data_IF_788907049649
#
_entry.id   IF_788907049649
#
_cell.length_a   1.000
_cell.length_b   1.000
_cell.length_c   1.000
_cell.angle_alpha   90.00
_cell.angle_beta   90.00
_cell.angle_gamma   90.00
#
_symmetry.space_group_name_H-M   'P 1'
#
loop_
_entity.id
_entity.type
_entity.pdbx_description
1 polymer ?
#
# COMPACT_ATOMS: atom_id res chain seq x y z
N UNK A 1 32.35 37.07 -37.68
CA UNK A 1 32.09 36.16 -36.44
C UNK A 1 31.03 35.21 -36.55
N UNK A 2 31.16 34.23 -37.32
CA UNK A 2 29.92 32.95 -36.84
C UNK A 2 29.65 32.43 -35.56
N UNK A 3 28.62 32.77 -34.79
CA UNK A 3 28.21 31.76 -34.07
C UNK A 3 28.15 30.68 -34.23
N UNK A 4 29.37 29.68 -33.84
CA UNK A 4 29.17 28.24 -33.76
C UNK A 4 28.22 27.75 -32.93
N UNK A 5 27.07 27.68 -32.87
CA UNK A 5 26.18 26.83 -32.28
C UNK A 5 26.91 25.84 -31.53
N UNK A 6 26.86 25.33 -30.38
CA UNK A 6 27.44 23.74 -29.84
C UNK A 6 26.92 23.18 -30.07
N UNK A 7 27.22 21.99 -30.24
CA UNK A 7 26.63 20.49 -30.95
C UNK A 7 25.37 20.19 -29.57
N UNK A 8 24.27 20.20 -29.94
CA UNK A 8 23.46 19.93 -28.80
C UNK A 8 23.53 18.48 -28.95
N UNK A 9 24.21 17.93 -28.22
CA UNK A 9 24.43 16.71 -27.34
C UNK A 9 23.21 15.38 -27.58
N UNK A 10 23.06 14.87 -28.06
CA UNK A 10 21.86 13.85 -28.08
C UNK A 10 21.23 13.32 -26.14
N UNK A 11 22.34 13.51 -25.75
CA UNK A 11 22.26 13.77 -24.14
C UNK A 11 20.96 15.00 -23.56
N UNK A 12 21.22 15.85 -24.38
CA UNK A 12 20.67 17.14 -23.76
C UNK A 12 19.22 17.60 -24.20
N UNK A 13 18.97 16.76 -25.23
CA UNK A 13 17.27 16.02 -26.43
C UNK A 13 16.82 15.70 -25.54
N UNK A 14 17.41 14.26 -24.75
CA UNK A 14 16.20 14.03 -23.64
C UNK A 14 15.55 14.60 -22.84
N UNK A 15 16.68 15.98 -22.13
CA UNK A 15 16.02 16.48 -21.42
C UNK A 15 15.59 17.93 -21.87
N UNK A 16 15.44 18.22 -23.15
CA UNK A 16 14.50 19.02 -23.85
C UNK A 16 13.33 18.64 -24.54
N UNK A 17 13.10 17.21 -24.61
CA UNK A 17 11.62 16.49 -24.90
C UNK A 17 10.38 16.84 -24.05
N UNK A 18 9.45 17.29 -24.55
CA UNK A 18 7.88 18.27 -24.06
C UNK A 18 7.41 16.45 -23.52
N UNK A 19 7.16 16.00 -22.53
CA UNK A 19 6.47 15.36 -21.63
C UNK A 19 4.64 16.01 -21.26
N UNK A 20 3.60 15.69 -22.20
CA UNK A 20 3.92 14.53 -23.10
C UNK A 20 4.01 14.83 -24.65
N UNK A 21 4.69 14.10 -25.01
CA UNK A 21 5.32 13.95 -26.60
C UNK A 21 4.25 13.38 -27.71
N UNK A 22 4.16 14.83 -28.10
CA UNK A 22 2.52 14.75 -29.34
C UNK A 22 3.28 14.11 -30.81
N UNK A 23 4.79 13.60 -30.45
CA UNK A 23 4.89 13.17 -31.99
C UNK A 23 4.55 11.32 -32.40
N UNK A 24 5.73 10.76 -32.95
CA UNK A 24 5.39 9.08 -33.32
C UNK A 24 6.46 8.79 -32.25
N UNK A 25 5.22 8.38 -31.44
CA UNK A 25 5.75 7.32 -30.08
C UNK A 25 6.64 6.03 -30.45
N UNK A 26 6.45 5.50 -31.24
CA UNK A 26 6.72 3.95 -32.07
C UNK A 26 8.45 3.92 -32.27
N UNK A 27 9.00 5.29 -33.51
CA UNK A 27 10.85 5.08 -33.29
C UNK A 27 11.19 5.82 -32.74
N UNK A 28 10.45 6.29 -30.94
CA UNK A 28 11.19 7.29 -29.87
C UNK A 28 11.37 6.22 -29.08
N UNK A 29 10.23 5.37 -28.76
CA UNK A 29 10.49 4.10 -28.26
C UNK A 29 11.86 2.79 -28.69
N UNK A 30 11.98 3.23 -30.05
CA UNK A 30 13.06 2.49 -30.46
C UNK A 30 14.53 3.25 -30.12
N UNK A 31 14.27 4.32 -30.35
CA UNK A 31 15.44 4.93 -30.10
C UNK A 31 16.12 5.21 -28.72
N UNK A 32 15.21 5.03 -27.96
CA UNK A 32 14.99 5.21 -26.38
C UNK A 32 15.65 4.10 -25.76
N UNK A 33 15.06 3.13 -26.46
CA UNK A 33 15.64 1.66 -26.03
C UNK A 33 17.05 1.31 -26.44
N UNK A 34 17.52 1.74 -27.73
CA UNK A 34 18.93 1.42 -28.41
C UNK A 34 19.68 2.40 -27.62
N UNK A 35 19.00 3.48 -26.67
CA UNK A 35 20.08 4.68 -26.22
C UNK A 35 20.63 3.89 -24.94
N UNK A 36 19.35 3.78 -24.24
CA UNK A 36 19.43 2.89 -22.51
C UNK A 36 20.13 2.15 -23.12
N UNK A 37 20.45 0.87 -24.13
CA UNK A 37 21.41 -0.10 -24.07
C UNK A 37 22.78 0.58 -24.39
N UNK A 38 23.37 1.70 -25.23
CA UNK A 38 24.14 1.97 -25.64
C UNK A 38 25.33 2.80 -24.49
N UNK A 39 23.78 3.50 -23.22
CA UNK A 39 24.81 4.29 -22.34
C UNK A 39 23.94 4.22 -21.18
N UNK A 40 24.17 3.23 -20.35
CA UNK A 40 24.06 2.27 -19.43
C UNK A 40 24.44 2.91 -18.24
N UNK A 41 25.91 3.34 -18.12
CA UNK A 41 26.87 4.09 -17.46
C UNK A 41 26.33 5.62 -17.16
N UNK A 42 26.28 6.48 -17.94
CA UNK A 42 26.01 7.47 -17.99
C UNK A 42 24.01 7.64 -17.27
N UNK A 43 23.49 6.81 -17.53
CA UNK A 43 22.00 6.77 -16.72
C UNK A 43 22.20 6.52 -15.74
N UNK A 44 23.06 5.59 -15.23
CA UNK A 44 23.27 5.06 -13.93
C UNK A 44 23.83 6.39 -13.04
N UNK A 45 25.13 7.43 -13.57
CA UNK A 45 25.11 8.57 -12.88
C UNK A 45 24.07 9.51 -12.43
N UNK A 46 23.51 9.78 -13.53
CA UNK A 46 22.26 10.96 -13.39
C UNK A 46 21.21 10.55 -13.07
N UNK A 47 20.19 11.14 -11.99
CA UNK A 47 19.12 11.36 -11.27
C UNK A 47 17.79 11.33 -12.02
N UNK A 48 18.32 12.68 -12.63
CA UNK A 48 17.58 13.33 -12.91
C UNK A 48 17.14 12.88 -14.52
N UNK A 49 18.23 12.20 -15.08
CA UNK A 49 17.54 11.24 -16.58
C UNK A 49 16.63 10.14 -16.21
N UNK A 50 17.07 9.32 -15.23
CA UNK A 50 15.99 8.17 -14.74
C UNK A 50 14.44 8.84 -14.46
N UNK A 51 14.67 9.98 -13.89
CA UNK A 51 13.42 10.47 -13.30
C UNK A 51 12.89 11.32 -14.71
N UNK A 52 13.30 11.56 -15.89
CA UNK A 52 12.58 11.70 -16.98
C UNK A 52 12.02 10.87 -17.90
N UNK A 53 12.92 10.04 -17.60
CA UNK A 53 12.79 8.07 -18.61
C UNK A 53 11.28 7.88 -17.77
N UNK A 54 11.25 7.88 -16.75
CA UNK A 54 10.13 7.42 -15.62
C UNK A 54 9.04 8.48 -16.48
N UNK A 55 9.32 9.70 -16.08
CA UNK A 55 8.10 10.57 -16.12
C UNK A 55 7.29 10.65 -18.12
N UNK A 56 8.43 9.91 -19.01
CA UNK A 56 7.73 9.69 -20.27
C UNK A 56 7.61 8.59 -20.12
N UNK A 57 7.70 7.44 -19.87
CA UNK A 57 6.74 6.18 -19.83
C UNK A 57 5.69 6.58 -18.96
N UNK A 58 5.22 6.98 -17.94
CA UNK A 58 4.05 8.28 -17.80
C UNK A 58 3.19 8.45 -18.86
N UNK A 59 3.97 9.34 -19.32
CA UNK A 59 2.70 10.43 -20.66
C UNK A 59 2.48 9.25 -21.88
N UNK A 60 2.97 8.04 -21.51
CA UNK A 60 2.44 7.30 -23.28
C UNK A 60 1.66 6.65 -22.37
N UNK A 61 0.26 7.00 -23.52
CA UNK A 61 -1.09 6.91 -23.35
C UNK A 61 -1.35 5.87 -24.12
N UNK A 62 -1.68 4.43 -23.69
CA UNK A 62 -2.01 3.47 -24.38
C UNK A 62 -4.03 3.06 -24.06
N UNK A 63 -4.22 3.79 -25.13
CA UNK A 63 -5.47 3.00 -24.99
C UNK A 63 -6.15 3.31 -24.02
N UNK A 64 -6.65 4.50 -23.53
CA UNK A 64 -8.05 5.00 -22.98
C UNK A 64 -8.55 5.99 -23.79
N UNK A 65 -9.59 5.65 -24.39
CA UNK A 65 -10.41 5.98 -25.50
C UNK A 65 -10.72 7.68 -25.19
N UNK A 66 -10.25 8.72 -26.39
CA UNK A 66 -11.83 9.36 -26.38
C UNK A 66 -13.11 9.77 -26.12
N UNK A 67 -13.11 9.69 -24.99
CA UNK A 67 -15.08 9.83 -25.15
C UNK A 67 -15.33 11.23 -25.59
N UNK A 68 -15.32 11.67 -26.75
CA UNK A 68 -15.48 12.35 -27.36
C UNK A 68 -16.91 12.94 -27.31
N UNK A 69 -16.78 14.37 -26.49
CA UNK A 69 -18.31 14.71 -26.23
C UNK A 69 -18.93 15.00 -27.89
N UNK A 70 -19.54 14.02 -28.08
CA UNK A 70 -20.41 14.88 -29.41
C UNK A 70 -21.21 15.88 -28.87
N UNK A 71 -21.06 16.81 -28.82
CA UNK A 71 -22.26 17.55 -28.99
C UNK A 71 -22.85 17.88 -29.83
N UNK A 72 -23.94 17.66 -30.09
CA UNK A 72 -25.09 17.48 -30.98
C UNK A 72 -24.93 18.47 -32.11
N UNK A 73 -25.05 18.61 -33.20
CA UNK A 73 -25.64 19.46 -34.58
C UNK A 73 -26.34 18.67 -35.58
N UNK A 74 -27.45 19.45 -35.57
CA UNK A 74 -28.28 19.02 -37.06
C UNK A 74 -28.20 19.22 -37.77
N UNK A 75 -27.86 18.64 -39.16
CA UNK A 75 -28.34 18.92 -40.31
C UNK A 75 -28.44 17.38 -41.18
N UNK A 76 -29.17 16.97 -41.46
CA UNK A 76 -30.50 17.02 -42.95
C UNK A 76 -29.74 16.09 -43.76
N UNK A 77 -30.86 15.38 -44.27
CA UNK A 77 -30.02 14.14 -45.54
C UNK A 77 -29.80 15.35 -46.76
N UNK A 78 -28.86 14.55 -47.57
CA UNK A 78 -29.37 14.31 -48.73
C UNK A 78 -28.59 12.86 -49.67
N UNK A 79 -28.45 12.27 -50.30
CA UNK A 79 -28.20 10.78 -50.49
C UNK A 79 -27.13 11.21 -51.70
N UNK A 80 -25.96 10.48 -51.74
CA UNK A 80 -25.13 10.87 -53.06
C UNK A 80 -23.89 9.30 -52.45
N UNK A 81 -23.81 8.66 -53.19
CA UNK A 81 -23.04 7.17 -54.03
C UNK A 81 -21.50 8.13 -53.55
N UNK A 82 -20.80 6.71 -52.39
CA UNK A 82 -19.28 7.02 -52.18
C UNK A 82 -18.50 6.15 -51.47
N UNK A 83 -18.29 4.86 -52.13
CA UNK A 83 -17.56 4.06 -51.22
C UNK A 83 -16.36 4.06 -50.59
N UNK A 84 -17.06 4.18 -49.46
CA UNK A 84 -16.10 4.50 -48.08
C UNK A 84 -16.01 2.71 -47.77
N UNK A 85 -14.34 3.00 -48.19
CA UNK A 85 -13.36 1.51 -47.79
C UNK A 85 -13.63 1.84 -45.88
N UNK A 86 -14.37 0.99 -45.15
CA UNK A 86 -14.21 0.98 -43.69
C UNK A 86 -12.50 0.86 -43.11
N UNK A 87 -11.37 1.79 -43.15
CA UNK A 87 -10.12 1.14 -42.46
C UNK A 87 -10.32 0.85 -40.94
N UNK A 88 -11.21 -0.17 -40.76
CA UNK A 88 -10.86 -0.32 -38.98
C UNK A 88 -10.39 -1.35 -38.72
N UNK A 89 -9.02 -1.86 -39.35
CA UNK A 89 -8.10 -2.96 -39.32
C UNK A 89 -7.18 -2.01 -39.02
N UNK A 90 -6.30 -1.14 -38.92
CA UNK A 90 -5.11 -0.46 -38.53
C UNK A 90 -4.94 0.20 -37.14
N UNK A 91 -6.18 0.69 -36.28
CA UNK A 91 -5.69 0.92 -34.76
C UNK A 91 -5.63 0.29 -34.15
N UNK A 92 -5.82 -1.20 -33.98
CA UNK A 92 -5.58 -2.75 -33.57
C UNK A 92 -3.70 -2.86 -33.48
N UNK A 93 -3.26 -2.78 -34.36
CA UNK A 93 -2.26 -3.16 -34.44
C UNK A 93 -0.95 -2.16 -34.29
N UNK A 94 -1.27 -0.89 -34.70
CA UNK A 94 -0.25 0.46 -33.84
C UNK A 94 -0.49 -0.09 -32.00
N UNK A 95 -1.28 0.17 -31.51
CA UNK A 95 -1.33 0.10 -30.21
C UNK A 95 -1.03 -1.60 -29.35
N UNK A 96 -1.51 -2.66 -30.24
CA UNK A 96 -0.28 -3.72 -30.31
C UNK A 96 1.33 -3.43 -30.37
N UNK A 97 1.73 -2.53 -31.11
CA UNK A 97 3.33 -2.61 -31.11
C UNK A 97 3.65 -1.58 -30.24
N UNK A 98 3.00 -0.78 -29.85
CA UNK A 98 3.09 0.44 -28.61
C UNK A 98 3.32 0.07 -27.70
N UNK A 99 2.34 -1.06 -27.45
CA UNK A 99 2.63 -2.29 -26.24
C UNK A 99 3.84 -3.06 -26.18
N UNK A 100 3.91 -3.45 -27.12
CA UNK A 100 5.27 -4.60 -27.36
C UNK A 100 6.48 -3.12 -26.92
N UNK A 101 6.80 -2.63 -27.90
CA UNK A 101 8.20 -1.50 -27.72
C UNK A 101 8.50 -0.76 -25.96
N UNK A 102 6.73 -0.08 -25.80
CA UNK A 102 7.23 0.11 -24.63
C UNK A 102 7.78 -1.40 -23.38
N UNK A 103 7.53 -2.45 -23.12
CA UNK A 103 7.51 -3.69 -22.65
C UNK A 103 8.85 -4.02 -22.56
N UNK A 104 9.99 -3.69 -24.22
CA UNK A 104 11.52 -3.63 -24.08
C UNK A 104 11.79 -2.73 -23.56
N UNK A 105 11.23 -1.32 -23.56
CA UNK A 105 12.13 -0.39 -23.20
C UNK A 105 11.58 -0.20 -21.86
N UNK A 106 10.73 -0.99 -20.80
CA UNK A 106 10.57 -0.94 -19.52
C UNK A 106 11.73 -1.88 -18.81
N UNK A 107 11.99 -2.88 -19.70
CA UNK A 107 12.33 -4.01 -19.62
C UNK A 107 14.46 -4.08 -19.33
N UNK A 108 14.29 -2.94 -20.31
CA UNK A 108 15.69 -2.59 -20.15
C UNK A 108 16.26 -1.19 -19.07
N UNK A 109 14.90 -0.43 -18.83
CA UNK A 109 15.06 0.88 -17.90
C UNK A 109 15.69 -0.27 -16.76
N UNK A 110 14.20 -1.31 -16.28
CA UNK A 110 14.32 -1.44 -14.87
C UNK A 110 15.74 -2.66 -14.65
N UNK A 111 16.37 -3.05 -15.65
CA UNK A 111 17.87 -3.84 -15.69
C UNK A 111 19.03 -2.74 -15.33
N UNK A 112 18.82 -1.39 -15.51
CA UNK A 112 19.62 -0.17 -14.42
C UNK A 112 19.88 0.13 -13.02
N UNK A 113 20.72 0.40 -12.94
CA UNK A 113 20.68 0.56 -11.54
C UNK A 113 20.31 1.79 -10.41
N UNK A 114 19.13 2.11 -10.46
CA UNK A 114 18.17 3.11 -10.02
C UNK A 114 18.98 3.66 -8.68
N UNK A 115 18.78 5.05 -8.38
CA UNK A 115 18.75 5.78 -7.16
C UNK A 115 17.98 5.70 -6.39
N UNK A 116 17.83 5.24 -4.97
CA UNK A 116 16.67 5.44 -3.97
C UNK A 116 15.61 5.89 -4.36
N UNK A 117 15.19 6.79 -4.81
CA UNK A 117 14.14 7.65 -4.92
C UNK A 117 13.57 7.25 -5.93
N UNK A 118 14.45 6.95 -7.27
CA UNK A 118 13.93 6.35 -8.83
C UNK A 118 13.02 5.10 -8.30
N UNK A 119 13.79 3.93 -7.48
CA UNK A 119 13.45 2.99 -7.19
C UNK A 119 12.06 2.85 -6.34
N UNK A 120 12.04 3.77 -5.69
CA UNK A 120 10.34 4.04 -4.62
C UNK A 120 9.67 4.61 -5.96
N UNK A 121 9.57 5.33 -6.68
CA UNK A 121 8.68 6.25 -7.43
C UNK A 121 8.16 5.01 -8.14
N UNK A 122 9.37 4.33 -9.18
CA UNK A 122 8.94 3.45 -9.97
C UNK A 122 8.16 2.24 -9.70
N UNK A 123 8.25 1.74 -8.65
CA UNK A 123 7.67 0.72 -7.81
C UNK A 123 6.20 1.46 -7.53
N UNK A 124 6.07 2.99 -6.74
CA UNK A 124 4.69 3.35 -6.78
C UNK A 124 3.86 3.19 -7.84
N UNK A 125 4.29 3.26 -9.23
CA UNK A 125 3.88 3.99 -10.43
C UNK A 125 3.66 2.12 -11.16
N UNK A 126 4.13 1.43 -10.86
CA UNK A 126 4.08 0.17 -11.54
C UNK A 126 2.92 -0.78 -11.68
N UNK A 127 2.52 -0.85 -10.33
CA UNK A 127 1.05 -1.59 -10.40
C UNK A 127 -0.19 -0.78 -11.36
N UNK A 128 -0.33 0.94 -10.95
CA UNK A 128 -1.35 1.52 -11.87
C UNK A 128 -0.97 1.94 -13.40
N UNK A 129 0.12 2.26 -12.88
CA UNK A 129 0.78 2.62 -14.79
C UNK A 129 1.42 2.16 -15.83
N UNK A 130 2.01 1.18 -15.19
CA UNK A 130 3.04 0.07 -16.03
C UNK A 130 2.50 -1.23 -16.54
N UNK A 131 2.04 -1.59 -15.19
CA UNK A 131 1.64 -3.01 -15.80
C UNK A 131 0.48 -3.12 -16.66
N UNK A 132 -0.84 -2.21 -17.32
CA UNK A 132 -1.20 -1.98 -17.66
C UNK A 132 -1.05 -2.04 -19.11
N UNK A 133 -0.14 -1.28 -19.39
CA UNK A 133 0.80 -0.97 -20.29
C UNK A 133 1.72 -1.62 -21.49
N UNK A 134 1.81 -2.73 -20.20
CA UNK A 134 2.75 -3.70 -20.59
C UNK A 134 2.33 -4.62 -21.47
N UNK A 135 2.50 -5.41 -22.48
CA UNK A 135 1.79 -6.57 -23.26
C UNK A 135 2.39 -8.05 -22.60
N UNK A 136 3.31 -8.41 -21.91
CA UNK A 136 3.63 -9.48 -20.96
C UNK A 136 3.80 -9.27 -19.59
N UNK A 137 2.94 -8.80 -18.72
CA UNK A 137 3.30 -8.23 -17.45
C UNK A 137 4.06 -9.03 -16.26
N UNK A 138 4.19 -10.46 -16.70
CA UNK A 138 4.71 -11.36 -16.29
C UNK A 138 6.42 -11.28 -16.00
N UNK A 139 6.87 -10.62 -17.19
CA UNK A 139 8.50 -10.25 -17.24
C UNK A 139 8.98 -9.14 -16.12
N UNK A 140 7.91 -8.55 -15.33
CA UNK A 140 8.37 -7.62 -14.30
C UNK A 140 8.08 -8.66 -12.60
N UNK A 141 7.78 -10.12 -13.31
CA UNK A 141 7.78 -10.46 -12.12
C UNK A 141 9.29 -10.90 -11.20
N UNK A 142 10.40 -11.15 -11.71
CA UNK A 142 11.61 -11.46 -11.22
C UNK A 142 12.31 -9.97 -10.87
N UNK A 143 12.15 -8.95 -11.16
CA UNK A 143 12.21 -7.33 -10.85
C UNK A 143 11.49 -7.64 -9.15
N UNK A 144 10.31 -7.75 -9.17
CA UNK A 144 9.45 -7.47 -8.07
C UNK A 144 9.29 -8.28 -6.87
N UNK A 145 10.01 -9.78 -7.44
CA UNK A 145 10.45 -11.01 -6.47
C UNK A 145 11.36 -10.16 -6.19
N UNK A 146 12.80 -9.82 -6.73
CA UNK A 146 13.78 -9.40 -6.02
C UNK A 146 13.71 -8.19 -5.07
N UNK A 147 12.78 -7.09 -6.34
CA UNK A 147 12.45 -6.48 -4.71
C UNK A 147 11.80 -6.59 -3.50
N UNK A 148 10.98 -7.27 -3.49
CA UNK A 148 10.38 -7.97 -2.70
C UNK A 148 11.26 -8.68 -1.15
N UNK A 149 12.14 -9.15 -1.56
CA UNK A 149 13.35 -10.02 -0.94
C UNK A 149 14.74 -9.10 -0.31
N UNK A 150 14.25 -7.69 -1.14
CA UNK A 150 15.07 -6.22 -0.24
C UNK A 150 14.89 -6.08 1.34
N UNK A 151 13.84 -6.07 1.29
CA UNK A 151 12.62 -6.04 3.05
C UNK A 151 12.35 -4.51 2.63
N UNK A 152 12.05 -4.46 4.03
CA UNK A 152 11.44 -2.77 4.66
C UNK A 152 10.97 -2.27 3.38
N UNK A 153 10.19 -1.15 3.34
CA UNK A 153 10.17 -0.21 2.82
C UNK A 153 9.72 -0.59 1.14
N UNK A 154 10.64 -1.18 0.93
CA UNK A 154 10.97 -1.20 -0.98
C UNK A 154 9.93 -2.43 -1.12
N UNK A 155 9.94 -3.98 -0.02
CA UNK A 155 9.07 -4.66 -0.03
C UNK A 155 7.60 -4.58 -0.10
N UNK A 156 7.00 -3.62 0.78
CA UNK A 156 5.70 -3.10 1.12
C UNK A 156 5.36 -2.38 -0.73
N UNK A 157 6.12 -1.90 -0.87
CA UNK A 157 5.69 -1.44 -2.28
C UNK A 157 5.95 -2.26 -3.35
N UNK A 158 6.55 -3.07 -3.47
CA UNK A 158 6.19 -4.05 -4.61
C UNK A 158 5.22 -5.36 -4.25
N UNK A 159 5.07 -5.31 -3.12
CA UNK A 159 3.77 -6.51 -2.92
C UNK A 159 2.13 -5.80 -3.76
N UNK A 160 2.47 -4.63 -4.08
CA UNK A 160 0.87 -4.31 -4.76
C UNK A 160 1.12 -4.86 -6.03
N UNK A 161 2.22 -4.40 -6.47
CA UNK A 161 2.69 -4.96 -7.87
C UNK A 161 2.69 -6.54 -8.30
N UNK A 162 3.30 -7.49 -7.12
CA UNK A 162 3.13 -8.52 -7.33
C UNK A 162 1.35 -9.01 -6.79
N UNK A 163 0.86 -8.24 -6.18
CA UNK A 163 -0.40 -9.20 -6.32
C UNK A 163 -1.33 -8.69 -7.34
N UNK A 164 -1.34 -7.40 -8.50
CA UNK A 164 -1.80 -7.30 -9.45
C UNK A 164 -1.47 -8.49 -10.30
N UNK A 165 -0.03 -9.00 -10.05
CA UNK A 165 0.25 -9.76 -11.10
C UNK A 165 -0.37 -11.49 -10.57
N UNK A 166 -0.13 -11.76 -8.96
CA UNK A 166 -0.96 -13.10 -8.65
C UNK A 166 -2.66 -13.21 -9.47
N UNK A 167 -3.11 -11.84 -9.32
CA UNK A 167 -4.22 -11.54 -9.15
C UNK A 167 -5.08 -11.53 -10.39
N UNK A 168 -4.69 -10.95 -11.43
CA UNK A 168 -4.89 -10.76 -13.21
C UNK A 168 -3.66 -11.46 -13.94
N UNK A 169 -2.52 -12.00 -13.13
CA UNK A 169 -1.89 -12.68 -14.48
C UNK A 169 -1.27 -14.51 -14.21
N UNK A 170 -2.29 -14.80 -12.77
CA UNK A 170 -2.07 -15.76 -12.06
C UNK A 170 -0.47 -16.39 -12.16
N UNK A 171 0.60 -15.23 -11.61
CA UNK A 171 1.55 -16.11 -11.13
C UNK A 171 1.32 -16.57 -9.76
N UNK A 172 1.88 -18.08 -9.72
CA UNK A 172 2.22 -18.69 -8.54
C UNK A 172 3.44 -18.38 -7.95
N UNK A 173 2.80 -17.65 -6.31
CA UNK A 173 4.16 -16.95 -5.55
C UNK A 173 4.01 -17.83 -4.30
N UNK A 174 5.16 -18.76 -4.16
CA UNK A 174 5.05 -19.68 -3.23
C UNK A 174 5.19 -19.14 -1.54
N UNK A 175 4.59 -19.61 -0.77
CA UNK A 175 4.80 -19.46 0.55
C UNK A 175 4.48 -17.63 0.74
N UNK A 176 3.55 -17.46 -0.06
CA UNK A 176 2.87 -16.08 -0.14
C UNK A 176 2.79 -15.23 1.43
N UNK A 177 1.79 -16.20 2.30
CA UNK A 177 1.11 -15.92 2.75
C UNK A 177 2.36 -15.75 4.58
N UNK A 178 3.48 -16.50 4.48
CA UNK A 178 4.63 -16.61 5.49
C UNK A 178 5.50 -15.42 4.74
N UNK A 179 5.56 -14.61 4.32
CA UNK A 179 6.10 -13.70 3.65
C UNK A 179 5.36 -12.22 4.03
N UNK A 180 4.05 -12.52 4.26
CA UNK A 180 3.10 -11.31 4.09
C UNK A 180 3.09 -11.27 5.72
N UNK A 181 2.84 -12.16 6.27
CA UNK A 181 3.07 -12.35 8.08
C UNK A 181 4.47 -11.90 8.57
N UNK A 182 6.02 -12.32 7.55
CA UNK A 182 7.30 -11.83 8.07
C UNK A 182 7.14 -10.38 8.07
N UNK A 183 6.38 -9.39 7.36
CA UNK A 183 6.44 -8.06 6.43
C UNK A 183 5.42 -7.06 8.28
N UNK A 184 4.53 -8.27 8.59
CA UNK A 184 4.23 -7.28 9.80
C UNK A 184 4.96 -7.10 10.95
N UNK A 185 5.37 -6.16 10.93
CA UNK A 185 6.56 -5.88 11.88
C UNK A 185 6.28 -3.75 12.28
N UNK A 186 6.93 -3.68 13.56
CA UNK A 186 5.57 -2.16 13.81
C UNK A 186 6.83 -1.27 13.09
N UNK A 187 7.94 -1.11 12.35
CA UNK A 187 8.20 -0.12 11.28
C UNK A 187 7.42 0.02 10.08
N UNK A 188 6.22 -1.03 9.76
CA UNK A 188 5.11 -0.76 8.63
C UNK A 188 4.20 -0.17 9.43
N UNK A 189 3.90 0.61 10.40
CA UNK A 189 3.02 1.02 11.39
C UNK A 189 3.38 2.06 11.52
N UNK A 190 4.57 2.96 11.15
CA UNK A 190 5.42 3.87 10.71
C UNK A 190 5.53 4.02 9.58
N UNK A 191 5.10 3.48 8.57
CA UNK A 191 5.79 3.76 6.86
C UNK A 191 4.56 5.15 6.57
N UNK A 192 4.97 5.86 5.49
CA UNK A 192 4.42 6.91 5.05
C UNK A 192 3.62 6.45 4.11
N UNK A 193 3.91 4.75 3.24
CA UNK A 193 2.76 4.19 2.26
C UNK A 193 1.98 3.09 3.10
N UNK A 194 1.63 2.95 4.81
CA UNK A 194 1.14 2.49 5.22
C UNK A 194 -0.75 2.51 5.35
N UNK A 195 -1.52 2.58 4.90
CA UNK A 195 -2.65 3.33 4.46
C UNK A 195 -2.86 2.29 3.03
N UNK A 196 -1.87 2.30 1.90
CA UNK A 196 -1.78 1.44 0.65
C UNK A 196 -1.45 0.04 1.40
N UNK A 197 -0.99 -0.54 2.28
CA UNK A 197 -0.21 -1.63 2.86
C UNK A 197 -1.32 -2.29 3.52
N UNK A 198 -2.10 -1.87 4.49
CA UNK A 198 -3.42 -2.11 5.22
C UNK A 198 -5.06 -2.54 4.45
N UNK A 199 -5.37 -1.12 3.63
CA UNK A 199 -5.94 -1.45 2.51
C UNK A 199 -5.77 -3.32 1.42
N UNK A 200 -4.29 -2.96 1.02
CA UNK A 200 -3.84 -4.57 0.09
C UNK A 200 -3.99 -5.89 1.33
N UNK A 201 -3.24 -5.23 2.52
CA UNK A 201 -3.62 -6.69 3.67
C UNK A 201 -5.04 -7.01 3.96
N UNK A 202 -5.85 -6.29 3.78
CA UNK A 202 -7.31 -6.20 3.72
C UNK A 202 -8.06 -6.82 2.69
N UNK A 203 -7.94 -6.76 1.28
CA UNK A 203 -7.79 -7.28 0.35
C UNK A 203 -7.33 -8.96 0.17
N UNK A 204 -6.25 -9.37 0.60
CA UNK A 204 -5.96 -10.42 0.87
C UNK A 204 -6.66 -11.33 1.88
N UNK A 205 -6.65 -10.94 3.25
CA UNK A 205 -7.15 -11.75 4.59
C UNK A 205 -8.77 -11.82 3.93
N UNK A 206 -9.39 -11.07 2.80
CA UNK A 206 -10.74 -11.78 2.75
C UNK A 206 -11.00 -12.74 1.70
N UNK A 207 -9.63 -13.45 1.51
CA UNK A 207 -9.57 -14.77 0.60
C UNK A 207 -10.60 -16.14 0.89
N UNK A 208 -10.97 -16.47 0.43
CA UNK A 208 -12.13 -17.45 0.39
C UNK A 208 -11.46 -19.01 0.84
N UNK A 209 -10.06 -19.40 0.37
CA UNK A 209 -9.06 -20.13 0.38
C UNK A 209 -7.71 -20.25 1.49
N UNK A 210 -8.37 -19.32 2.60
CA UNK A 210 -6.77 -18.81 3.76
C UNK A 210 -7.48 -19.96 4.99
N UNK A 211 -6.40 -20.67 5.31
CA UNK A 211 -6.59 -21.92 6.54
C UNK A 211 -6.98 -21.15 7.53
N UNK A 212 -7.75 -21.42 8.83
CA UNK A 212 -8.02 -20.61 10.13
C UNK A 212 -6.69 -20.58 10.94
N UNK A 213 -5.89 -21.32 10.44
CA UNK A 213 -4.57 -21.11 11.47
C UNK A 213 -3.85 -19.96 10.73
N UNK A 214 -3.83 -18.99 9.89
CA UNK A 214 -3.02 -18.78 8.72
C UNK A 214 -4.01 -16.67 9.68
N UNK A 215 -5.02 -17.17 9.22
CA UNK A 215 -5.75 -15.87 10.02
C UNK A 215 -5.45 -15.58 11.66
N UNK A 216 -5.33 -16.98 12.08
CA UNK A 216 -5.37 -16.83 13.97
C UNK A 216 -3.54 -15.93 13.98
N UNK A 217 -2.52 -16.30 12.87
CA UNK A 217 -1.17 -15.98 12.78
C UNK A 217 -1.62 -14.70 13.18
N UNK A 218 -1.85 -14.18 11.93
CA UNK A 218 -2.18 -12.63 11.39
C UNK A 218 -2.89 -11.91 12.58
N UNK A 219 -3.66 -12.57 13.34
CA UNK A 219 -4.55 -11.31 13.78
C UNK A 219 -3.78 -11.04 15.15
N UNK A 220 -3.11 -12.61 15.80
CA UNK A 220 -2.80 -12.51 16.78
C UNK A 220 -1.27 -12.12 16.47
N UNK A 221 -0.60 -11.64 15.32
CA UNK A 221 0.61 -10.79 15.03
C UNK A 221 -0.02 -9.14 15.35
N UNK A 222 -0.77 -9.01 14.59
CA UNK A 222 -1.68 -7.47 14.70
C UNK A 222 -2.04 -7.36 15.94
N UNK A 223 -2.76 -8.05 16.95
CA UNK A 223 -2.74 -7.82 18.38
C UNK A 223 -1.75 -7.76 19.53
N UNK A 224 -0.71 -8.12 19.27
CA UNK A 224 0.55 -7.97 19.99
C UNK A 224 1.45 -6.81 19.11
N UNK A 225 1.43 -5.91 17.60
CA UNK A 225 1.64 -4.91 17.36
C UNK A 225 1.10 -4.11 17.61
N UNK A 226 -0.31 -4.10 18.10
CA UNK A 226 -0.48 -2.79 18.76
C UNK A 226 -0.64 -2.60 20.06
N UNK A 227 0.67 -3.21 20.91
CA UNK A 227 1.21 -3.20 21.90
C UNK A 227 2.09 -1.86 21.75
N UNK A 228 2.58 -1.82 20.67
CA UNK A 228 3.70 -0.84 20.68
C UNK A 228 3.25 -0.11 19.35
N UNK A 229 2.49 0.15 18.89
CA UNK A 229 1.34 0.87 17.94
C UNK A 229 1.10 2.43 18.08
N UNK A 230 1.53 3.28 17.79
CA UNK A 230 1.27 4.37 17.79
C UNK A 230 0.07 4.92 17.82
N UNK A 231 -0.86 5.64 18.98
CA UNK A 231 -2.31 6.09 18.90
C UNK A 231 -2.76 6.28 17.86
N UNK A 232 -2.75 6.82 16.46
CA UNK A 232 -3.00 6.91 15.26
C UNK A 232 -3.54 6.03 14.60
N UNK A 233 -2.82 4.84 14.94
CA UNK A 233 -2.67 3.21 14.25
C UNK A 233 -3.74 2.20 14.58
N UNK A 234 -3.95 2.72 16.26
CA UNK A 234 -4.59 1.73 17.07
C UNK A 234 -6.00 1.12 16.57
N UNK A 235 -6.62 2.41 16.12
CA UNK A 235 -8.00 2.31 15.56
C UNK A 235 -8.42 1.28 14.47
N UNK A 236 -7.19 1.62 13.69
CA UNK A 236 -7.06 0.99 12.34
C UNK A 236 -6.63 -0.68 12.50
N UNK A 237 -5.43 -1.22 13.58
CA UNK A 237 -5.62 -2.01 13.94
C UNK A 237 -6.36 -2.91 15.00
N UNK A 238 -7.14 -2.12 15.58
CA UNK A 238 -8.22 -3.00 16.45
C UNK A 238 -9.70 -2.88 15.00
N UNK A 239 -10.08 -2.34 14.59
CA UNK A 239 -10.79 -2.47 13.68
C UNK A 239 -10.62 -3.70 12.65
N UNK A 240 -8.95 -3.43 11.92
CA UNK A 240 -8.75 -5.25 10.93
C UNK A 240 -8.80 -6.05 11.99
N UNK A 241 -8.32 -6.11 13.09
CA UNK A 241 -8.07 -7.40 13.99
C UNK A 241 -10.11 -7.54 14.06
N UNK A 242 -11.09 -7.02 14.73
CA UNK A 242 -12.21 -7.49 14.75
C UNK A 242 -12.96 -8.08 13.57
N UNK A 243 -12.62 -7.42 11.99
CA UNK A 243 -13.11 -7.93 11.01
C UNK A 243 -12.25 -9.27 10.81
N UNK A 244 -11.27 -9.46 10.63
CA UNK A 244 -10.53 -10.99 10.41
C UNK A 244 -11.54 -11.89 11.75
N UNK A 245 -12.21 -11.70 13.13
CA UNK A 245 -12.83 -12.26 13.49
C UNK A 245 -14.54 -12.37 13.16
N UNK A 246 -14.72 -11.25 12.22
CA UNK A 246 -15.89 -11.35 12.35
C UNK A 246 -16.11 -12.17 10.98
N UNK A 247 -15.52 -12.68 9.61
CA UNK A 247 -15.36 -13.57 9.02
C UNK A 247 -15.10 -14.65 9.02
N UNK A 248 -14.17 -15.21 10.34
CA UNK A 248 -13.42 -16.08 10.78
C UNK A 248 -14.36 -16.79 11.91
N UNK A 249 -16.08 -17.14 12.29
CA UNK A 249 -16.27 -16.99 13.70
C UNK A 249 -15.55 -18.35 14.57
N UNK A 250 -14.44 -19.65 13.71
CA UNK A 250 -13.28 -20.13 14.19
C UNK A 250 -12.21 -19.11 15.11
N UNK A 251 -12.21 -18.10 15.37
CA UNK A 251 -11.48 -17.46 15.66
C UNK A 251 -12.38 -16.88 17.41
N UNK A 252 -13.33 -16.84 17.00
CA UNK A 252 -14.20 -16.56 18.38
C UNK A 252 -13.31 -17.25 19.86
N UNK A 253 -13.17 -18.27 19.54
CA UNK A 253 -12.67 -18.71 20.56
C UNK A 253 -10.85 -18.12 21.33
N UNK A 254 -10.68 -17.68 20.46
CA UNK A 254 -9.61 -16.49 20.92
C UNK A 254 -9.89 -15.39 21.67
N UNK A 255 -11.37 -14.98 21.59
CA UNK A 255 -11.68 -13.84 22.18
C UNK A 255 -12.59 -14.74 23.79
N UNK A 256 -12.96 -15.48 23.30
CA UNK A 256 -13.77 -16.08 24.92
C UNK A 256 -13.51 -17.53 24.62
N UNK A 257 -12.73 -18.48 25.07
CA UNK A 257 -13.06 -19.68 25.67
C UNK A 257 -13.46 -20.59 26.56
N UNK A 258 -14.35 -20.79 26.24
CA UNK A 258 -15.38 -21.91 26.98
C UNK A 258 -15.13 -22.97 27.44
N UNK A 259 -13.55 -23.92 27.68
CA UNK A 259 -13.42 -24.79 28.16
C UNK A 259 -12.94 -24.55 29.59
N UNK A 260 -13.75 -24.94 30.56
CA UNK A 260 -13.13 -24.29 32.25
C UNK A 260 -12.03 -24.71 32.50
N UNK A 261 -10.83 -25.67 31.76
CA UNK A 261 -10.44 -26.83 32.32
C UNK A 261 -8.76 -26.29 32.03
N UNK A 262 -8.45 -25.20 31.26
CA UNK A 262 -7.24 -24.46 30.96
C UNK A 262 -7.33 -23.13 30.82
N UNK A 263 -6.81 -22.83 33.01
CA UNK A 263 -6.36 -21.53 32.98
C UNK A 263 -4.46 -21.59 32.40
N UNK A 264 -4.90 -21.46 31.10
CA UNK A 264 -3.09 -21.24 30.69
C UNK A 264 -2.27 -19.65 31.41
N UNK A 265 -1.10 -20.74 31.70
CA UNK A 265 -0.26 -19.86 33.01
C UNK A 265 0.54 -19.34 31.64
N UNK A 266 0.75 -19.62 30.50
CA UNK A 266 1.96 -19.11 29.97
C UNK A 266 1.34 -19.03 28.42
N UNK A 267 1.05 -18.10 27.69
CA UNK A 267 0.84 -18.14 26.32
C UNK A 267 1.32 -18.94 25.49
N UNK A 268 1.06 -19.52 24.68
CA UNK A 268 1.68 -20.86 23.73
C UNK A 268 2.25 -19.98 22.48
N UNK A 269 1.93 -19.38 21.90
CA UNK A 269 2.12 -18.42 20.99
C UNK A 269 3.93 -18.13 20.94
N UNK A 270 3.79 -18.58 19.74
CA UNK A 270 5.57 -17.82 19.36
C UNK A 270 5.72 -16.80 18.49
N UNK A 271 6.44 -15.77 18.67
CA UNK A 271 6.56 -14.36 18.20
C UNK A 271 7.58 -14.79 17.03
N UNK A 272 8.80 -15.17 17.23
CA UNK A 272 9.96 -14.97 16.27
C UNK A 272 9.75 -16.28 15.17
N UNK A 273 8.46 -17.01 15.45
CA UNK A 273 8.02 -18.13 14.53
C UNK A 273 7.70 -17.76 13.13
N UNK A 274 8.56 -17.42 12.10
CA UNK A 274 7.48 -17.46 10.69
C UNK A 274 6.81 -17.82 10.13
N UNK A 275 6.86 -19.32 10.45
CA UNK A 275 5.76 -20.21 10.22
C UNK A 275 4.58 -20.29 11.41
N UNK A 276 3.67 -20.27 10.19
CA UNK A 276 1.95 -19.42 10.63
C UNK A 276 1.00 -20.71 11.09
N UNK A 277 1.92 -22.12 10.65
CA UNK A 277 1.01 -23.20 11.29
C UNK A 277 2.06 -23.33 12.87
N UNK A 278 3.00 -23.06 12.87
CA UNK A 278 4.08 -23.62 14.23
C UNK A 278 4.10 -22.28 15.77
N UNK A 279 3.69 -20.99 14.88
CA UNK A 279 3.35 -20.36 15.93
C UNK A 279 2.54 -20.41 17.07
N UNK A 280 1.25 -21.43 16.91
CA UNK A 280 0.28 -21.94 17.77
C UNK A 280 -0.52 -20.65 18.16
N UNK A 281 -1.06 -19.69 17.10
CA UNK A 281 -1.65 -18.84 17.38
C UNK A 281 -2.84 -19.10 17.75
N UNK A 282 -3.41 -20.38 17.19
CA UNK A 282 -4.91 -20.70 17.68
C UNK A 282 -5.36 -21.31 19.50
N UNK A 283 -4.12 -21.61 19.78
CA UNK A 283 -3.87 -22.12 21.32
C UNK A 283 -3.97 -21.08 22.28
N UNK A 284 -3.36 -19.74 21.66
CA UNK A 284 -3.15 -18.66 22.79
C UNK A 284 -4.68 -17.78 22.56
N UNK A 285 -4.72 -16.81 23.39
CA UNK A 285 -6.09 -15.68 23.71
C UNK A 285 -5.44 -14.34 22.92
N UNK A 286 -6.37 -13.21 23.02
CA UNK A 286 -6.02 -12.03 22.33
C UNK A 286 -6.39 -11.32 23.54
N UNK A 287 -5.45 -11.48 24.52
CA UNK A 287 -5.44 -10.53 25.64
C UNK A 287 -4.98 -9.09 25.02
N UNK A 288 -4.46 -8.50 24.28
CA UNK A 288 -3.76 -7.18 23.98
C UNK A 288 -4.79 -6.69 24.00
N UNK A 289 -6.09 -6.69 23.15
CA UNK A 289 -7.26 -6.26 22.65
C UNK A 289 -8.02 -5.91 24.01
N UNK A 290 -8.22 -6.73 25.10
CA UNK A 290 -8.61 -6.38 26.09
C UNK A 290 -7.21 -5.21 27.23
N UNK A 291 -6.28 -5.15 27.05
CA UNK A 291 -5.68 -4.08 27.69
C UNK A 291 -5.57 -2.72 27.15
N UNK A 292 -5.91 -3.08 25.71
CA UNK A 292 -6.66 -1.14 25.40
C UNK A 292 -8.08 -0.86 25.68
N UNK A 293 -8.73 -1.46 26.44
CA UNK A 293 -9.96 -0.82 27.24
C UNK A 293 -9.50 -0.01 28.39
N UNK A 294 -8.55 0.30 28.56
CA UNK A 294 -7.53 0.95 29.38
C UNK A 294 -6.91 2.22 28.47
N UNK A 295 -7.18 2.51 27.28
CA UNK A 295 -6.14 3.06 26.96
C UNK A 295 -6.80 4.84 26.92
N UNK A 296 -5.62 5.57 26.42
CA UNK A 296 -6.39 6.85 26.81
C UNK A 296 -7.34 7.88 25.75
N UNK A 297 -7.31 6.94 24.43
CA UNK A 297 -7.65 7.88 23.54
C UNK A 297 -9.54 6.81 23.82
N UNK A 298 -10.09 7.85 23.61
CA UNK A 298 -11.50 7.02 23.81
C UNK A 298 -12.35 6.74 22.76
N UNK A 299 -11.81 7.00 21.71
CA UNK A 299 -12.19 5.89 20.19
C UNK A 299 -11.47 4.17 20.27
N UNK A 300 -9.87 4.79 20.63
CA UNK A 300 -9.35 3.02 20.88
C UNK A 300 -10.28 2.35 22.38
N UNK A 301 -10.71 3.24 23.31
CA UNK A 301 -11.94 2.22 24.02
C UNK A 301 -12.84 1.98 23.99
N UNK A 302 -13.53 2.68 23.10
CA UNK A 302 -15.10 2.34 22.61
C UNK A 302 -14.98 1.06 21.53
N UNK A 303 -13.70 1.15 20.41
CA UNK A 303 -13.52 -0.34 19.58
C UNK A 303 -13.15 -1.29 20.73
N UNK A 304 -12.49 -1.51 21.89
CA UNK A 304 -11.62 -2.48 22.04
C UNK A 304 -13.18 -2.92 23.35
N UNK A 305 -13.93 -2.24 23.73
CA UNK A 305 -15.38 -2.96 24.40
C UNK A 305 -15.92 -3.37 23.35
N UNK A 306 -16.75 -2.63 22.17
CA UNK A 306 -17.00 -3.72 21.03
C UNK A 306 -16.90 -4.91 21.26
N UNK A 307 -15.45 -5.00 21.41
CA UNK A 307 -15.03 -6.65 21.26
C UNK A 307 -15.00 -7.17 22.38
N UNK A 308 -15.79 -6.74 23.60
CA UNK A 308 -15.67 -7.37 24.64
C UNK A 308 -17.04 -7.90 24.94
N UNK A 309 -18.18 -6.76 24.16
CA UNK A 309 -19.76 -7.07 24.14
C UNK A 309 -20.12 -8.03 22.88
N UNK A 310 -21.27 -7.54 22.70
CA UNK A 310 -22.03 -8.63 21.06
C UNK A 310 -21.21 -8.20 19.83
N UNK A 311 -20.77 -8.87 19.75
CA UNK A 311 -20.21 -8.65 18.45
C UNK A 311 -20.95 -7.84 17.23
N UNK A 312 -20.98 -7.15 16.10
CA UNK A 312 -21.84 -6.76 15.22
C UNK A 312 -21.73 -7.77 14.08
N UNK A 313 -22.90 -7.77 13.27
CA UNK A 313 -23.02 -8.49 12.58
C UNK A 313 -22.35 -8.40 10.86
N UNK A 314 -21.85 -7.00 10.64
CA UNK A 314 -21.68 -6.25 9.79
C UNK A 314 -20.29 -5.79 9.79
N UNK A 315 -19.11 -6.04 8.73
CA UNK A 315 -18.09 -5.60 9.02
C UNK A 315 -17.41 -4.12 8.82
N UNK A 316 -16.83 -3.60 9.55
CA UNK A 316 -16.63 -2.05 9.55
C UNK A 316 -15.39 -1.44 8.67
N UNK A 317 -15.84 -0.31 7.95
CA UNK A 317 -15.25 0.24 6.78
C UNK A 317 -13.54 0.73 7.70
N UNK A 318 -12.57 0.24 6.83
CA UNK A 318 -11.38 0.34 7.29
C UNK A 318 -10.76 1.47 6.87
N UNK A 319 -11.40 1.89 5.87
CA UNK A 319 -10.79 3.09 4.89
C UNK A 319 -11.09 4.49 5.75
N UNK A 320 -11.81 4.64 6.46
CA UNK A 320 -11.65 6.03 7.58
C UNK A 320 -10.62 6.12 8.20
N UNK A 321 -9.99 5.00 8.46
CA UNK A 321 -8.68 4.94 9.56
C UNK A 321 -7.26 4.71 8.88
N UNK A 322 -7.43 4.55 7.40
CA UNK A 322 -6.18 4.45 6.93
C UNK A 322 -5.37 5.61 6.48
N UNK A 323 -5.89 6.80 6.57
CA UNK A 323 -4.88 7.94 6.43
C UNK A 323 -5.05 8.90 7.75
N UNK A 324 -5.38 8.79 8.85
CA UNK A 324 -5.67 9.14 10.11
C UNK A 324 -4.60 9.65 10.65
N UNK A 325 -3.95 10.91 10.58
CA UNK A 325 -2.61 11.42 11.08
C UNK A 325 -2.13 12.25 12.19
N UNK A 326 -1.26 11.80 13.39
CA UNK A 326 -0.99 12.16 14.54
C UNK A 326 -2.13 13.68 14.86
N UNK A 327 -1.93 14.62 13.45
CA UNK A 327 -1.88 16.23 13.58
C UNK A 327 -3.44 16.07 13.64
N UNK A 328 -4.14 15.36 12.52
CA UNK A 328 -5.76 15.29 12.79
C UNK A 328 -6.28 14.98 14.15
N UNK A 329 -5.40 13.64 14.69
CA UNK A 329 -6.21 13.46 16.11
C UNK A 329 -6.10 14.33 16.77
N UNK A 330 -5.14 15.41 17.27
CA UNK A 330 -5.03 15.86 17.76
C UNK A 330 -5.77 17.32 17.42
N UNK A 331 -6.10 17.69 16.36
CA UNK A 331 -7.18 18.37 15.92
C UNK A 331 -8.43 18.07 16.51
N UNK A 332 -8.64 16.91 16.33
CA UNK A 332 -10.25 16.54 16.61
C UNK A 332 -10.40 16.63 18.06
N UNK A 333 -9.19 16.34 18.85
CA UNK A 333 -9.56 16.32 20.05
C UNK A 333 -9.60 18.03 20.80
N UNK A 334 -9.01 18.92 20.23
CA UNK A 334 -8.98 20.35 20.02
C UNK A 334 -10.37 20.68 19.74
N UNK A 335 -10.81 20.33 18.61
CA UNK A 335 -12.14 21.16 17.80
C UNK A 335 -13.12 20.68 18.61
N UNK A 336 -13.35 19.50 19.83
CA UNK A 336 -14.60 18.76 20.74
C UNK A 336 -14.65 19.83 21.66
N UNK A 337 -15.54 20.45 21.96
CA UNK A 337 -16.21 21.13 22.96
C UNK A 337 -15.56 20.46 24.20
N UNK A 338 -14.95 21.45 25.08
CA UNK A 338 -14.88 20.53 26.81
C UNK A 338 -16.07 20.45 27.37
N UNK A 339 -16.26 19.16 28.08
CA UNK A 339 -17.42 18.81 28.33
C UNK A 339 -17.13 19.68 29.77
N UNK A 340 -18.59 20.26 30.28
CA UNK A 340 -18.93 21.71 31.19
C UNK A 340 -18.95 20.86 31.93
N UNK A 341 -18.32 19.58 32.39
CA UNK A 341 -17.89 18.69 33.94
C UNK A 341 -17.23 18.90 34.02
N UNK A 342 -15.68 18.95 33.09
CA UNK A 342 -14.38 19.17 33.45
C UNK A 342 -14.12 20.69 34.00
N UNK A 343 -14.48 21.84 33.24
CA UNK A 343 -14.45 23.44 33.52
C UNK A 343 -14.96 23.54 35.34
N UNK A 344 -15.21 22.28 35.88
CA UNK A 344 -15.43 22.13 38.02
C UNK A 344 -14.67 21.05 37.98
N UNK A 345 -13.31 21.45 37.85
CA UNK A 345 -12.09 20.60 39.21
C UNK A 345 -12.19 21.82 39.91
N UNK A 346 -13.19 21.78 40.88
CA UNK A 346 -12.97 22.57 41.57
C UNK A 346 -11.27 22.28 42.51
N UNK A 347 -10.64 23.84 42.49
CA UNK A 347 -9.50 23.74 42.72
C UNK A 347 -8.68 23.16 44.48
N UNK A 348 -9.62 22.48 45.06
CA UNK A 348 -9.98 21.33 46.06
C UNK A 348 -9.53 20.27 46.06
N UNK A 349 -9.93 19.69 44.57
CA UNK A 349 -9.37 18.46 43.88
C UNK A 349 -8.03 18.59 42.89
N UNK A 350 -7.50 19.45 42.78
CA UNK A 350 -6.08 19.38 42.74
C UNK A 350 -4.93 19.23 43.84
N UNK A 351 -5.92 19.52 44.73
CA UNK A 351 -5.42 19.09 46.35
C UNK A 351 -4.96 17.16 46.94
N UNK A 352 -6.17 16.46 45.83
CA UNK A 352 -5.30 15.41 46.12
C UNK A 352 -4.32 14.87 44.97
N UNK A 353 -4.54 15.58 43.66
CA UNK A 353 -2.93 15.22 42.97
C UNK A 353 -1.64 15.47 43.75
N UNK A 354 -1.83 16.68 44.27
CA UNK A 354 -0.42 17.24 45.78
C UNK A 354 -0.94 15.83 46.50
N UNK A 355 -1.37 15.32 47.11
CA UNK A 355 -1.66 14.16 48.17
C UNK A 355 -0.20 12.77 48.01
N UNK A 356 1.00 13.64 47.49
CA UNK A 356 2.20 13.38 47.52
C UNK A 356 2.00 12.06 48.37
N UNK A 357 1.98 10.85 47.24
CA UNK A 357 2.35 9.37 47.48
C UNK A 357 3.71 9.19 48.24
N UNK A 358 4.08 8.58 49.08
CA UNK A 358 5.74 8.82 49.75
C UNK A 358 6.52 7.61 48.43
N UNK A 359 6.06 7.15 47.80
CA UNK A 359 6.75 6.98 46.75
C UNK A 359 6.75 7.10 45.25
N UNK A 360 6.42 7.84 45.45
CA UNK A 360 6.08 9.36 44.19
C UNK A 360 7.45 10.66 45.36
N UNK A 361 7.67 10.99 45.65
CA UNK A 361 8.41 11.43 46.57
C UNK A 361 9.90 10.92 46.72
N UNK A 362 9.89 9.82 46.51
CA UNK A 362 11.56 8.77 46.63
C UNK A 362 12.28 8.70 45.11
N UNK A 363 10.70 8.93 43.82
CA UNK A 363 11.23 8.73 42.60
C UNK A 363 12.12 9.92 42.14
N UNK A 364 11.41 11.58 42.81
CA UNK A 364 11.94 12.72 42.30
C UNK A 364 12.96 13.70 42.92
N UNK A 365 13.88 13.10 44.59
CA UNK A 365 14.58 13.01 44.76
C UNK A 365 15.85 12.70 44.30
N UNK A 366 16.14 12.17 43.65
CA UNK A 366 17.60 11.12 43.70
C UNK A 366 18.06 11.93 42.19
#
# INVERSE_FOLDING_TARGET
MGDKKEPVTEESVLLELPVPYDGPVIPLLRALRSFIQKRETFIEQDEDYQMRILAFIHSVQVGAGKKSRSKGKKRSRLDTDGEDIEDEGAEGNTDGEIRTNLSHVVAEFLRLKFTRRVYVKTLLHLHDRILPKVNKPLMLADFLVSSFRMGGLISLLSLNGLFVLMQKHHLDFPQFYEHFYSLLTVNVLHAKYRARFFHLADTFMGSSHIPLYTVAAVAKRLSRLSLYAPAESLPLLLTFTMNLVLRHPGLLALLNRTTEDEDIAHDPYLIEESDMQKCRALDSSLWELKSHQSHHNPEVVKIAMMLSSELPTIEFDITEYLETSTEEMIEQCLAKPFPEAEKRLKRSDMASFLSRTPVLNELWTA
#
